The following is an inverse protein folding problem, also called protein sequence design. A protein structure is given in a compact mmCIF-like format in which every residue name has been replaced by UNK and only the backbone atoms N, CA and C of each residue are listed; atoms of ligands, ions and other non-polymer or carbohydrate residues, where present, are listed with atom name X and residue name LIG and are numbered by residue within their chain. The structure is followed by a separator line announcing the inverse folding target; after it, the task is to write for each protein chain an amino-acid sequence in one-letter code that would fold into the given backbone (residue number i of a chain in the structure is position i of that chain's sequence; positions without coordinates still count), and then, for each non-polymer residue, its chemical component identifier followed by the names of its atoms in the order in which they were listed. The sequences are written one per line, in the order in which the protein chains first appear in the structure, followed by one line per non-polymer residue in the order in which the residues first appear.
data_IF_050709015276
#
_entry.id   IF_050709015276
#
_cell.length_a   1.000
_cell.length_b   1.000
_cell.length_c   1.000
_cell.angle_alpha   90.00
_cell.angle_beta   90.00
_cell.angle_gamma   90.00
#
_symmetry.space_group_name_H-M   'P 1'
#
loop_
_entity.id
_entity.type
_entity.pdbx_description
1 polymer ?
#
# COMPACT_ATOMS: atom_id res chain seq x y z
N UNK A 1 16.86 28.48 1.57
CA UNK A 1 16.03 27.48 0.54
C UNK A 1 15.16 26.69 1.43
N UNK A 2 13.95 26.84 1.43
CA UNK A 2 13.04 25.71 1.77
C UNK A 2 13.03 24.33 1.41
N UNK A 3 13.11 23.65 2.30
CA UNK A 3 13.45 21.92 1.99
C UNK A 3 12.31 21.15 0.73
N UNK A 4 11.38 21.90 1.40
CA UNK A 4 9.92 21.84 0.29
C UNK A 4 9.78 21.84 -1.08
N UNK A 5 10.84 22.68 -2.18
CA UNK A 5 11.47 22.30 -3.42
C UNK A 5 11.92 21.30 -3.89
N UNK A 6 12.35 20.73 -3.23
CA UNK A 6 13.20 19.86 -3.96
C UNK A 6 12.28 18.38 -3.91
N UNK A 7 11.04 18.08 -4.10
CA UNK A 7 10.38 16.67 -3.71
C UNK A 7 9.94 16.68 -5.45
N UNK A 8 10.03 17.66 -5.92
CA UNK A 8 9.09 17.49 -7.52
C UNK A 8 10.20 17.40 -8.48
N UNK A 9 11.42 17.30 -8.61
CA UNK A 9 12.30 17.55 -9.65
C UNK A 9 13.17 16.22 -9.98
N UNK A 10 12.36 15.08 -9.44
CA UNK A 10 12.36 13.54 -9.81
C UNK A 10 11.20 12.84 -10.27
N UNK A 11 10.10 13.89 -10.68
CA UNK A 11 8.82 13.02 -11.26
C UNK A 11 9.20 11.88 -12.00
N UNK A 12 9.39 10.83 -11.62
CA UNK A 12 8.96 9.32 -12.35
C UNK A 12 7.47 9.69 -12.10
N UNK A 13 7.40 9.84 -13.05
CA UNK A 13 5.53 10.30 -13.65
C UNK A 13 4.94 8.93 -13.03
N UNK A 14 4.28 9.28 -11.44
CA UNK A 14 3.82 8.36 -10.59
C UNK A 14 2.70 7.32 -11.65
N UNK A 15 3.34 6.36 -11.58
CA UNK A 15 2.39 5.41 -12.43
C UNK A 15 1.33 5.07 -11.86
N UNK A 16 0.41 5.64 -12.05
CA UNK A 16 -1.28 6.49 -11.54
C UNK A 16 -1.69 4.54 -11.66
N UNK A 17 -1.58 3.53 -12.55
CA UNK A 17 -2.01 1.98 -11.94
C UNK A 17 -1.49 1.40 -11.07
N UNK A 18 -0.68 2.34 -10.35
CA UNK A 18 -0.40 1.22 -8.73
C UNK A 18 -0.96 2.28 -7.55
N UNK A 19 -2.21 2.92 -7.72
CA UNK A 19 -2.65 2.97 -6.83
C UNK A 19 -4.03 2.70 -6.75
N UNK A 20 -4.37 1.80 -5.98
CA UNK A 20 -5.59 0.92 -5.59
C UNK A 20 -5.98 1.60 -4.19
N UNK A 21 -7.34 1.10 -3.90
CA UNK A 21 -8.31 1.25 -2.97
C UNK A 21 -7.77 0.71 -1.46
N UNK A 22 -7.81 1.16 -0.59
CA UNK A 22 -7.73 0.63 0.60
C UNK A 22 -8.00 -1.34 0.81
N UNK A 23 -9.30 -1.78 0.32
CA UNK A 23 -9.77 -2.72 0.46
C UNK A 23 -9.02 -3.98 -0.13
N UNK A 24 -8.72 -3.78 -1.92
CA UNK A 24 -8.24 -4.08 -2.61
C UNK A 24 -6.66 -4.10 -2.36
N UNK A 25 -5.87 -3.46 -1.49
CA UNK A 25 -5.06 -3.33 -0.79
C UNK A 25 -4.86 -4.41 0.10
N UNK A 26 -5.37 -4.58 1.13
CA UNK A 26 -5.26 -5.23 2.01
C UNK A 26 -5.55 -6.92 1.71
N UNK A 27 -6.46 -7.00 0.26
CA UNK A 27 -6.96 -8.80 -0.50
C UNK A 27 -5.46 -8.82 -1.17
N UNK A 28 -4.32 -8.46 -1.52
CA UNK A 28 -3.04 -8.42 -1.69
C UNK A 28 -2.49 -9.26 -0.51
N UNK A 29 -2.46 -9.34 0.20
CA UNK A 29 -2.21 -9.96 1.65
C UNK A 29 -2.70 -11.87 1.86
N UNK A 30 -3.91 -11.39 0.61
CA UNK A 30 -4.32 -12.81 0.33
C UNK A 30 -4.80 -14.05 1.45
N UNK A 31 -4.11 -15.04 1.80
CA UNK A 31 -4.39 -16.00 2.89
C UNK A 31 -3.68 -15.52 4.38
N UNK A 32 -2.79 -14.40 4.19
CA UNK A 32 -2.01 -13.76 5.00
C UNK A 32 -2.73 -12.51 5.70
N UNK A 33 -3.89 -12.10 4.82
CA UNK A 33 -4.47 -10.88 5.37
C UNK A 33 -5.30 -10.56 6.55
N UNK A 34 -5.90 -12.07 6.99
CA UNK A 34 -6.37 -12.22 8.61
C UNK A 34 -5.34 -11.96 9.80
N UNK A 35 -4.22 -12.71 9.54
CA UNK A 35 -2.92 -12.97 10.37
C UNK A 35 -2.38 -11.16 10.38
N UNK A 36 -2.27 -10.28 9.51
CA UNK A 36 -1.45 -8.95 9.42
C UNK A 36 -2.72 -8.17 9.69
N UNK A 37 -4.11 -8.05 9.68
CA UNK A 37 -4.93 -7.71 10.20
C UNK A 37 -5.06 -7.53 11.76
N UNK A 38 -4.73 -8.91 12.42
CA UNK A 38 -5.38 -9.22 13.77
C UNK A 38 -3.73 -8.71 14.63
N UNK A 39 -2.40 -8.79 13.95
CA UNK A 39 -1.59 -8.11 14.63
C UNK A 39 -1.62 -7.02 15.65
N UNK A 40 -1.08 -7.79 16.77
CA UNK A 40 -0.73 -6.41 17.90
C UNK A 40 0.25 -6.22 18.39
N UNK A 41 1.31 -6.17 17.28
CA UNK A 41 2.65 -5.14 17.38
C UNK A 41 2.39 -4.05 17.28
N UNK A 42 2.68 -2.94 17.95
CA UNK A 42 1.78 -1.26 17.94
C UNK A 42 2.61 -0.88 16.94
N UNK A 43 3.76 -1.18 16.01
CA UNK A 43 4.40 -0.86 14.43
C UNK A 43 3.62 -1.59 13.20
N UNK A 44 3.45 -2.38 13.47
CA UNK A 44 2.71 -2.97 12.51
C UNK A 44 0.65 -2.17 12.88
N UNK A 45 0.08 -1.96 13.70
CA UNK A 45 -0.61 -1.43 14.09
C UNK A 45 -0.64 -0.01 13.31
N UNK A 46 0.15 1.02 14.28
CA UNK A 46 0.42 2.07 13.22
C UNK A 46 0.60 1.77 11.88
N UNK A 47 1.10 1.37 11.05
CA UNK A 47 0.85 1.57 9.89
C UNK A 47 -0.53 1.26 9.15
N UNK A 48 -0.81 0.08 10.01
CA UNK A 48 -2.33 -0.55 9.23
C UNK A 48 -3.28 0.58 9.70
N UNK A 49 -3.36 1.43 10.91
CA UNK A 49 -4.10 2.39 10.72
C UNK A 49 -3.87 4.11 9.72
N UNK A 50 -2.77 3.82 9.68
CA UNK A 50 -2.05 4.63 8.27
C UNK A 50 -2.35 4.61 6.79
N UNK A 51 -2.77 3.27 6.79
CA UNK A 51 -3.67 2.77 5.71
C UNK A 51 -5.05 2.92 5.49
N UNK A 52 -5.69 2.72 6.42
CA UNK A 52 -7.22 2.69 6.70
C UNK A 52 -7.81 3.97 7.08
N UNK A 53 -6.94 5.45 6.93
CA UNK A 53 -7.36 6.77 7.20
C UNK A 53 -6.62 7.11 5.18
N UNK A 54 -6.69 6.69 4.68
CA UNK A 54 -6.26 6.89 3.27
C UNK A 54 -7.14 6.64 2.31
N UNK A 55 -7.50 7.65 1.22
CA UNK A 55 -8.55 7.24 0.27
C UNK A 55 -8.07 6.24 -1.04
N UNK A 56 -6.76 6.12 -1.09
CA UNK A 56 -6.03 5.22 -2.08
C UNK A 56 -4.82 5.17 -1.26
N UNK A 57 -3.68 3.57 -1.77
CA UNK A 57 -2.49 3.55 -1.45
C UNK A 57 -2.07 3.38 -3.03
N UNK A 58 -0.60 3.98 -2.52
CA UNK A 58 0.15 3.92 -4.03
C UNK A 58 1.32 2.94 -3.46
N UNK A 59 1.34 1.85 -4.08
CA UNK A 59 1.78 0.66 -3.43
C UNK A 59 3.13 0.46 -3.90
N UNK A 60 3.90 1.25 -4.69
CA UNK A 60 5.23 1.97 -4.53
C UNK A 60 5.71 2.89 -3.56
N UNK A 61 5.11 3.29 -2.51
CA UNK A 61 5.37 4.09 -1.71
C UNK A 61 6.72 4.04 -1.00
N UNK A 62 7.27 4.64 -0.52
CA UNK A 62 8.66 3.73 0.27
C UNK A 62 7.91 3.43 1.69
N UNK A 63 6.68 4.37 2.39
CA UNK A 63 6.06 3.71 3.18
C UNK A 63 5.82 2.89 3.48
N UNK A 64 5.03 1.85 2.65
CA UNK A 64 4.35 1.27 2.22
C UNK A 64 5.20 -0.27 2.07
N UNK A 65 6.65 0.01 1.55
CA UNK A 65 7.30 -0.69 1.83
C UNK A 65 8.01 -1.27 3.10
N UNK A 66 7.99 -0.31 3.89
CA UNK A 66 8.35 0.01 5.19
C UNK A 66 7.20 -0.48 6.12
N UNK A 67 6.25 -0.53 5.81
CA UNK A 67 5.37 -1.01 6.78
C UNK A 67 5.42 -3.18 6.58
N UNK A 68 5.38 -3.22 5.11
CA UNK A 68 5.52 -4.28 4.74
C UNK A 68 6.78 -5.17 5.59
N UNK A 69 7.61 -4.40 5.77
CA UNK A 69 8.89 -5.06 6.37
C UNK A 69 8.77 -4.69 7.86
N UNK A 70 8.37 -4.36 8.64
CA UNK A 70 7.54 -4.13 10.09
C UNK A 70 7.10 -5.63 9.96
N UNK A 71 5.68 -5.96 9.23
CA UNK A 71 4.86 -7.25 9.30
C UNK A 71 5.80 -8.11 8.92
N UNK A 72 6.89 -7.85 8.44
CA UNK A 72 7.79 -9.79 8.18
C UNK A 72 8.73 -9.54 9.26
N UNK A 73 9.00 -8.62 9.71
CA UNK A 73 9.64 -8.41 11.31
C UNK A 73 9.17 -8.98 12.38
N UNK A 74 7.79 -8.73 12.90
CA UNK A 74 7.06 -9.01 13.54
C UNK A 74 6.79 -10.68 13.36
N UNK A 75 7.22 -11.33 12.45
CA UNK A 75 7.33 -12.56 12.19
C UNK A 75 5.76 -13.37 11.51
N UNK A 76 4.75 -12.15 10.69
CA UNK A 76 3.13 -12.50 10.50
C UNK A 76 3.87 -14.14 9.44
N UNK A 77 2.95 -14.85 10.06
CA UNK A 77 2.94 -15.89 9.02
C UNK A 77 2.05 -15.85 7.45
N UNK A 78 3.51 -15.97 6.16
CA UNK A 78 2.77 -16.09 5.15
C UNK A 78 3.22 -14.66 4.56
N UNK A 79 3.38 -13.46 5.33
CA UNK A 79 4.55 -12.44 4.98
C UNK A 79 6.01 -12.62 4.73
N UNK A 80 6.37 -12.34 3.47
CA UNK A 80 7.55 -12.44 2.99
C UNK A 80 8.33 -11.41 2.33
N UNK A 81 9.79 -11.54 1.72
CA UNK A 81 10.19 -10.66 0.67
C UNK A 81 9.11 -10.75 -0.16
N UNK A 82 9.05 -12.04 -0.88
CA UNK A 82 8.26 -12.51 -2.22
C UNK A 82 7.03 -11.64 -2.18
N UNK A 83 6.25 -11.87 -1.34
CA UNK A 83 4.55 -11.26 -0.54
C UNK A 83 4.71 -9.60 -0.69
N UNK A 84 5.99 -9.47 -0.08
CA UNK A 84 6.59 -8.09 -0.60
C UNK A 84 6.90 -7.06 -1.83
N UNK A 85 7.14 -8.00 -2.61
CA UNK A 85 7.48 -8.15 -3.90
C UNK A 85 6.63 -7.94 -4.98
N UNK A 86 5.71 -8.91 -4.66
CA UNK A 86 4.28 -8.91 -5.56
C UNK A 86 3.51 -7.71 -5.36
N UNK A 87 3.14 -7.54 -4.04
CA UNK A 87 2.11 -6.20 -3.74
C UNK A 87 2.84 -4.92 -4.27
N UNK A 88 4.04 -4.91 -4.27
CA UNK A 88 4.70 -3.16 -5.02
C UNK A 88 5.13 -3.71 -6.09
N UNK A 89 4.93 -5.10 -6.93
CA UNK A 89 5.31 -5.35 -8.45
C UNK A 89 3.82 -5.16 -9.01
N UNK A 90 2.66 -5.49 -8.81
CA UNK A 90 1.37 -5.60 -9.34
C UNK A 90 0.83 -4.30 -9.49
N UNK A 91 0.27 -3.82 -10.73
CA UNK A 91 -0.52 -2.62 -10.90
C UNK A 91 -1.69 -2.98 -10.21
N UNK A 92 -2.64 -2.26 -10.30
CA UNK A 92 -4.76 -2.76 -9.83
C UNK A 92 -4.52 -2.91 -10.96
N UNK A 93 -5.75 -3.81 -11.12
CA UNK A 93 -6.79 -5.00 -11.87
C UNK A 93 -7.61 -3.35 -12.43
N UNK A 94 -7.89 -3.63 -13.69
CA UNK A 94 -8.37 -2.63 -14.69
C UNK A 94 -10.08 -2.46 -13.87
N UNK A 95 -10.46 -3.34 -13.55
CA UNK A 95 -11.58 -3.42 -12.54
C UNK A 95 -11.30 -2.17 -11.44
N UNK A 96 -10.56 -2.55 -10.40
CA UNK A 96 -10.43 -2.11 -9.66
C UNK A 96 -10.00 0.04 -9.61
N UNK A 97 -9.47 -0.61 -10.70
CA UNK A 97 -8.53 1.42 -11.32
C UNK A 97 -10.28 1.72 -11.95
N UNK A 98 -10.95 1.21 -12.54
CA UNK A 98 -12.46 1.87 -12.80
C UNK A 98 -13.07 2.40 -11.48
N UNK A 99 -13.30 1.78 -10.76
CA UNK A 99 -14.29 1.60 -9.84
C UNK A 99 -13.45 2.67 -8.68
N UNK A 100 -11.96 3.09 -8.62
CA UNK A 100 -11.38 4.30 -7.81
C UNK A 100 -11.80 5.43 -8.73
N UNK A 101 -11.88 5.31 -10.09
CA UNK A 101 -12.15 6.68 -10.73
C UNK A 101 -13.88 6.84 -10.63
N UNK A 102 -14.43 5.93 -10.90
CA UNK A 102 -15.72 6.31 -10.70
C UNK A 102 -16.02 6.68 -9.67
N UNK A 103 -15.60 6.50 -8.39
CA UNK A 103 -16.02 6.83 -6.84
C UNK A 103 -15.08 8.64 -6.34
N UNK A 104 -14.05 8.49 -7.48
CA UNK A 104 -13.73 10.08 -6.80
C UNK A 104 -13.44 11.04 -8.02
N UNK A 105 -14.08 10.68 -9.19
CA UNK A 105 -14.24 11.65 -10.48
C UNK A 105 -15.29 11.58 -11.14
N UNK A 106 -16.46 10.76 -10.64
CA UNK A 106 -17.55 10.86 -11.55
C UNK A 106 -18.13 10.07 -12.71
N UNK A 107 -17.14 9.59 -13.45
CA UNK A 107 -17.29 8.88 -15.17
C UNK A 107 -17.40 9.50 -16.02
#
# INVERSE_FOLDING_TARGET
MNQFATLNDAAVKEDTSFYVDVGPFFDRFEAAQLAVLGSTDPTVRAFLESCKVRKWIWVKHPFVGQGIDAIIAAGTPGVDASLKARIQGTPARPSEQAALLKLYFGG
#
